data_IF_683056806120
#
_entry.id   IF_683056806120
#
_cell.length_a   1.000
_cell.length_b   1.000
_cell.length_c   1.000
_cell.angle_alpha   90.00
_cell.angle_beta   90.00
_cell.angle_gamma   90.00
#
_symmetry.space_group_name_H-M   'P 1'
#
loop_
_entity.id
_entity.type
_entity.pdbx_description
1 polymer ?
#
# COMPACT_ATOMS: atom_id res chain seq x y z
N UNK A 1 2.39 11.71 -1.27
CA UNK A 1 1.78 12.11 -0.04
C UNK A 1 0.98 13.28 -0.06
N UNK A 2 -0.09 13.45 0.61
CA UNK A 2 -1.31 14.48 0.28
C UNK A 2 -0.89 15.55 1.60
N UNK A 3 0.43 15.74 2.12
CA UNK A 3 0.47 16.20 2.88
C UNK A 3 2.43 16.82 3.12
N UNK A 4 2.77 17.72 2.90
CA UNK A 4 4.23 17.59 3.34
C UNK A 4 4.12 18.27 4.67
N UNK A 5 4.88 17.23 5.30
CA UNK A 5 4.83 17.26 7.40
C UNK A 5 6.41 17.51 7.79
N UNK A 6 6.85 18.30 8.33
CA UNK A 6 8.30 17.78 8.32
C UNK A 6 8.53 16.63 9.60
N UNK A 7 9.76 15.98 9.25
CA UNK A 7 10.01 15.24 10.59
C UNK A 7 9.65 15.76 12.08
N UNK A 8 9.61 15.21 12.99
CA UNK A 8 9.69 15.21 14.55
C UNK A 8 11.60 15.75 14.65
N UNK A 9 11.23 17.30 15.81
CA UNK A 9 12.72 17.25 15.74
C UNK A 9 13.34 16.07 17.00
N UNK A 10 14.57 15.58 16.43
CA UNK A 10 15.46 14.54 16.79
C UNK A 10 15.20 13.66 16.23
N UNK A 11 14.48 13.43 15.26
CA UNK A 11 14.55 11.80 14.14
C UNK A 11 15.94 11.95 14.07
N UNK A 12 15.89 9.96 14.10
CA UNK A 12 17.08 9.23 13.79
C UNK A 12 16.87 9.03 11.96
N UNK A 13 17.93 9.13 11.49
CA UNK A 13 17.73 8.82 10.11
C UNK A 13 18.93 7.44 9.57
N UNK A 14 18.38 6.36 9.10
CA UNK A 14 19.21 5.70 8.63
C UNK A 14 20.16 5.90 7.45
N UNK A 15 21.42 5.70 7.49
CA UNK A 15 22.13 5.95 6.23
C UNK A 15 21.51 4.33 5.81
N UNK A 16 21.41 5.00 4.02
CA UNK A 16 21.53 4.11 3.38
C UNK A 16 21.45 2.69 3.44
N UNK A 17 20.43 1.92 4.02
CA UNK A 17 20.42 0.63 4.54
C UNK A 17 20.59 -0.88 3.28
N UNK A 18 20.86 -0.66 2.20
CA UNK A 18 21.68 -1.45 1.29
C UNK A 18 20.40 -2.42 0.54
N UNK A 19 21.45 -2.79 -0.74
CA UNK A 19 20.10 -3.73 -1.01
C UNK A 19 20.67 -5.14 0.06
N UNK A 20 18.82 -6.56 -0.24
CA UNK A 20 17.53 -5.48 -0.43
C UNK A 20 17.19 -4.76 0.68
N UNK A 21 16.45 -3.95 0.45
CA UNK A 21 15.80 -2.85 1.36
C UNK A 21 14.47 -2.83 0.62
N UNK A 22 13.43 -2.74 1.40
CA UNK A 22 11.94 -2.73 1.13
C UNK A 22 11.88 -1.05 1.45
N UNK A 23 12.80 -0.95 2.15
CA UNK A 23 12.63 0.91 2.84
C UNK A 23 12.83 1.69 1.32
N UNK A 24 12.07 2.71 1.21
CA UNK A 24 12.03 3.35 0.38
C UNK A 24 13.02 4.89 0.48
N UNK A 25 13.67 4.78 -0.09
CA UNK A 25 14.81 6.09 0.29
C UNK A 25 13.77 7.40 0.18
N UNK A 26 13.55 7.72 1.28
CA UNK A 26 13.13 9.07 1.73
C UNK A 26 14.15 10.41 1.29
N UNK A 27 13.75 10.79 0.07
CA UNK A 27 14.58 11.89 -1.02
C UNK A 27 15.24 13.27 0.18
N UNK A 28 14.13 13.62 0.68
CA UNK A 28 14.27 14.59 1.71
C UNK A 28 13.67 14.90 2.61
N UNK A 29 13.61 14.94 4.14
CA UNK A 29 13.45 15.34 5.28
C UNK A 29 11.42 15.48 5.40
N UNK A 30 10.69 15.14 5.03
CA UNK A 30 9.37 15.49 5.22
C UNK A 30 9.01 14.24 5.14
N UNK A 31 7.82 14.28 6.20
CA UNK A 31 6.81 13.09 6.60
C UNK A 31 6.00 12.88 5.73
N UNK A 32 5.07 11.71 5.35
CA UNK A 32 4.09 11.67 4.60
C UNK A 32 3.09 11.78 5.72
N UNK A 33 2.12 12.29 5.56
CA UNK A 33 0.61 12.20 6.54
C UNK A 33 -0.03 10.95 6.35
N UNK A 34 -0.19 10.15 7.31
CA UNK A 34 -0.68 8.82 7.97
C UNK A 34 0.68 7.84 7.73
N UNK A 35 0.86 7.05 8.29
CA UNK A 35 1.78 5.95 8.90
C UNK A 35 1.45 5.08 7.68
N UNK A 36 2.17 4.49 6.25
CA UNK A 36 1.50 3.28 5.15
C UNK A 36 1.96 1.97 6.06
N UNK A 37 3.14 2.27 7.08
CA UNK A 37 3.21 1.13 8.03
C UNK A 37 2.47 0.07 8.49
N UNK A 38 1.84 1.56 9.74
CA UNK A 38 0.75 0.83 11.04
C UNK A 38 -0.55 0.86 9.45
N UNK A 39 -0.90 1.37 8.41
CA UNK A 39 -1.68 1.25 7.81
C UNK A 39 -2.25 -0.20 7.11
N UNK A 40 -0.65 -1.20 6.63
CA UNK A 40 -0.80 -1.97 5.86
C UNK A 40 -1.10 -3.14 6.98
N UNK A 41 -0.24 -2.96 8.61
CA UNK A 41 -0.34 -4.21 9.70
C UNK A 41 -1.92 -4.35 9.83
N UNK A 42 -2.69 -2.92 9.60
CA UNK A 42 -3.94 -3.40 9.68
C UNK A 42 -5.23 -3.83 9.21
N UNK A 43 -4.58 -3.62 8.16
CA UNK A 43 -5.74 -4.49 6.64
C UNK A 43 -5.20 -5.51 6.69
N UNK A 44 -4.32 -6.03 7.14
CA UNK A 44 -3.75 -7.60 7.11
C UNK A 44 -3.97 -7.92 8.52
N UNK A 45 -4.06 -7.95 9.78
CA UNK A 45 -5.49 -7.76 10.77
C UNK A 45 -6.32 -8.51 10.67
N UNK A 46 -6.91 -7.25 9.54
CA UNK A 46 -8.37 -7.10 9.32
C UNK A 46 -8.86 -8.39 8.76
N UNK A 47 -8.40 -8.91 7.56
CA UNK A 47 -8.16 -10.13 6.65
C UNK A 47 -7.83 -11.49 7.64
N UNK A 48 -6.87 -11.55 8.55
CA UNK A 48 -6.92 -12.52 9.11
C UNK A 48 -7.77 -13.00 10.09
N UNK A 49 -8.45 -11.35 10.84
CA UNK A 49 -9.43 -11.66 11.83
C UNK A 49 -10.80 -12.23 11.00
N UNK A 50 -10.77 -11.99 9.50
CA UNK A 50 -11.94 -12.18 8.69
C UNK A 50 -11.96 -14.13 8.82
N UNK A 51 -10.55 -14.31 8.44
CA UNK A 51 -10.58 -15.76 7.98
C UNK A 51 -10.34 -16.79 9.53
N UNK A 52 -10.96 -16.07 10.08
CA UNK A 52 -11.06 -16.69 11.72
C UNK A 52 -9.50 -17.24 12.42
N UNK A 53 -8.32 -16.60 11.66
CA UNK A 53 -7.32 -17.64 12.41
C UNK A 53 -6.79 -16.23 13.38
N UNK A 54 -7.14 -16.46 14.67
CA UNK A 54 -6.86 -15.72 15.68
C UNK A 54 -5.33 -15.89 16.29
N UNK A 55 -4.41 -16.43 15.76
CA UNK A 55 -3.02 -16.40 16.53
C UNK A 55 -2.37 -15.58 15.78
N UNK A 56 -2.38 -15.44 14.10
CA UNK A 56 -1.83 -14.45 13.40
C UNK A 56 -2.86 -13.18 13.43
N UNK A 57 -3.80 -13.10 13.87
CA UNK A 57 -4.10 -11.61 13.98
C UNK A 57 -3.59 -10.82 15.27
N UNK A 58 -3.61 -11.67 16.39
CA UNK A 58 -3.01 -10.97 17.69
C UNK A 58 -1.42 -10.76 17.35
N UNK A 59 -0.37 -11.63 16.74
CA UNK A 59 0.48 -11.89 16.60
C UNK A 59 0.98 -10.36 15.27
N UNK A 60 -0.41 -9.79 14.31
CA UNK A 60 0.22 -8.67 13.82
C UNK A 60 -0.62 -7.68 14.77
N UNK A 61 -1.32 -7.55 15.76
CA UNK A 61 -1.51 -6.73 16.78
C UNK A 61 -0.47 -6.03 17.09
N UNK A 62 0.00 -7.22 18.11
CA UNK A 62 0.96 -6.40 19.04
C UNK A 62 2.63 -6.55 18.16
N UNK A 63 2.47 -6.70 16.55
CA UNK A 63 3.47 -6.06 16.04
C UNK A 63 3.53 -5.04 15.41
N UNK A 64 2.13 -4.61 15.27
CA UNK A 64 1.77 -3.38 15.00
C UNK A 64 2.26 -2.04 16.35
N UNK A 65 1.52 -3.20 17.48
CA UNK A 65 2.47 -1.97 18.50
C UNK A 65 3.34 -1.62 18.88
N UNK A 66 4.57 -2.69 18.51
CA UNK A 66 5.79 -3.12 18.18
C UNK A 66 5.94 -1.51 17.20
N UNK A 67 6.17 -1.76 16.15
CA UNK A 67 5.98 -0.91 15.19
C UNK A 67 5.88 0.57 15.59
N UNK A 68 4.51 1.07 15.77
CA UNK A 68 4.23 2.20 16.27
C UNK A 68 5.15 2.32 17.17
N UNK A 69 5.38 1.93 18.36
CA UNK A 69 6.67 2.48 19.47
C UNK A 69 7.90 2.58 18.80
N UNK A 70 7.96 1.97 17.98
CA UNK A 70 10.24 1.74 16.92
C UNK A 70 9.81 3.41 16.09
N UNK A 71 8.67 3.51 15.47
CA UNK A 71 8.64 4.50 14.84
C UNK A 71 8.39 5.82 15.64
N UNK A 72 7.77 6.52 17.02
CA UNK A 72 7.58 6.91 17.75
C UNK A 72 9.10 7.09 18.42
N UNK A 73 9.55 6.06 18.55
CA UNK A 73 11.14 6.16 19.83
C UNK A 73 12.02 6.53 18.54
N UNK A 74 12.11 6.72 17.52
CA UNK A 74 13.20 7.19 16.60
C UNK A 74 12.44 8.31 15.79
N UNK A 75 11.22 8.85 16.04
CA UNK A 75 11.03 10.17 15.76
C UNK A 75 10.71 10.29 14.32
N UNK A 76 10.31 9.04 13.44
CA UNK A 76 10.18 8.84 12.47
C UNK A 76 8.53 9.31 11.86
N UNK A 77 7.66 9.42 12.86
CA UNK A 77 6.42 9.95 13.11
C UNK A 77 5.61 10.71 13.49
N UNK A 78 5.10 11.11 13.65
CA UNK A 78 4.28 11.47 14.52
C UNK A 78 2.88 10.79 14.93
N UNK A 79 2.44 10.95 16.09
CA UNK A 79 1.40 9.47 16.61
C UNK A 79 -0.25 10.13 16.16
N UNK A 80 0.03 11.20 15.22
CA UNK A 80 -1.51 11.90 14.33
C UNK A 80 -1.09 10.63 13.68
N UNK A 81 0.00 10.50 12.95
CA UNK A 81 0.03 9.48 11.56
C UNK A 81 -0.09 8.07 12.22
N UNK A 82 0.36 7.99 12.72
CA UNK A 82 -0.47 6.25 12.77
C UNK A 82 -1.65 6.03 13.92
N UNK A 83 -2.46 7.27 14.32
CA UNK A 83 -3.71 6.70 14.39
C UNK A 83 -4.28 7.19 13.05
N UNK A 84 -3.89 8.34 12.11
CA UNK A 84 -4.51 8.11 11.12
C UNK A 84 -4.64 7.47 10.12
N UNK A 85 -3.37 6.42 10.41
CA UNK A 85 -2.92 4.99 9.54
C UNK A 85 -3.85 3.57 9.80
N UNK A 86 -4.17 4.15 11.02
CA UNK A 86 -5.18 3.05 11.89
C UNK A 86 -6.52 3.28 10.89
N UNK A 87 -6.85 4.69 11.30
CA UNK A 87 -8.35 4.71 10.65
C UNK A 87 -8.52 4.60 9.48
N UNK A 88 -7.76 5.25 8.89
CA UNK A 88 -7.95 5.49 7.57
C UNK A 88 -7.99 4.08 6.39
N UNK A 89 -6.82 3.37 7.44
CA UNK A 89 -6.61 1.97 6.76
C UNK A 89 -8.05 0.81 6.72
N UNK A 90 -8.14 1.09 8.14
CA UNK A 90 -9.83 -0.09 8.52
C UNK A 90 -11.09 0.60 7.98
N UNK A 91 -10.84 1.96 7.66
CA UNK A 91 -12.05 2.47 6.75
C UNK A 91 -12.15 1.76 5.23
N UNK A 92 -10.86 2.24 4.58
CA UNK A 92 -10.81 1.69 3.63
C UNK A 92 -11.21 0.04 3.15
N UNK A 93 -10.92 -0.38 4.41
CA UNK A 93 -10.84 -2.12 4.49
C UNK A 93 -12.19 -2.15 4.35
N UNK A 94 -13.25 -1.74 5.05
CA UNK A 94 -14.62 -1.52 5.28
C UNK A 94 -15.06 -1.74 3.73
N UNK A 95 -14.90 -0.15 3.37
CA UNK A 95 -15.56 0.52 2.53
C UNK A 95 -15.03 -0.36 1.08
N UNK A 96 -13.93 -1.12 1.06
CA UNK A 96 -13.68 -2.48 0.02
C UNK A 96 -14.42 -3.38 0.50
N UNK A 97 -14.56 -4.00 1.50
CA UNK A 97 -15.46 -5.07 2.07
C UNK A 97 -17.21 -5.18 1.55
N UNK A 98 -17.46 -4.02 1.55
CA UNK A 98 -18.78 -3.50 1.76
C UNK A 98 -19.15 -3.87 0.25
N UNK A 99 -17.97 -3.43 -0.74
CA UNK A 99 -18.51 -3.18 -1.69
C UNK A 99 -17.58 -3.91 -3.28
N UNK A 100 -17.35 -5.13 -2.58
CA UNK A 100 -16.33 -6.12 -3.07
C UNK A 100 -16.75 -6.49 -4.66
N UNK A 101 -18.23 -6.96 -4.40
CA UNK A 101 -18.44 -7.17 -6.10
C UNK A 101 -18.44 -6.37 -7.34
N UNK A 102 -19.36 -4.33 -6.68
CA UNK A 102 -18.49 -3.74 -7.75
C UNK A 102 -17.11 -3.41 -7.50
N UNK A 103 -16.05 -3.45 -6.91
CA UNK A 103 -14.68 -3.44 -7.14
C UNK A 103 -14.30 -4.48 -7.76
N UNK A 104 -14.45 -5.75 -7.65
CA UNK A 104 -13.83 -6.70 -8.38
C UNK A 104 -14.55 -6.72 -9.76
N UNK A 105 -15.57 -6.25 -10.09
CA UNK A 105 -16.33 -6.62 -11.60
C UNK A 105 -14.93 -5.11 -12.51
N UNK A 106 -15.37 -4.22 -11.60
CA UNK A 106 -13.99 -2.63 -12.13
C UNK A 106 -12.70 -3.19 -12.49
N UNK A 107 -12.42 -3.98 -11.42
CA UNK A 107 -10.70 -4.85 -11.73
C UNK A 107 -10.86 -5.93 -12.70
N UNK A 108 -11.90 -6.42 -12.70
CA UNK A 108 -11.44 -7.77 -14.15
C UNK A 108 -12.18 -6.67 -15.79
N UNK A 109 -13.16 -6.22 -15.11
CA UNK A 109 -13.30 -5.16 -16.68
C UNK A 109 -11.70 -4.48 -17.17
N UNK A 110 -11.24 -3.77 -16.20
CA UNK A 110 -9.84 -3.03 -16.40
C UNK A 110 -8.85 -4.27 -16.62
N UNK A 111 -8.53 -5.03 -15.99
CA UNK A 111 -7.77 -6.56 -16.51
C UNK A 111 -8.09 -6.77 -18.04
N UNK A 112 -9.44 -6.64 -18.18
CA UNK A 112 -9.61 -7.35 -19.50
C UNK A 112 -9.66 -6.85 -20.38
N UNK A 113 -9.78 -5.44 -20.59
CA UNK A 113 -9.60 -4.25 -21.30
C UNK A 113 -7.78 -4.00 -21.76
N UNK A 114 -7.59 -4.14 -20.42
CA UNK A 114 -6.13 -4.20 -20.89
C UNK A 114 -4.72 -5.34 -21.32
N UNK A 115 -5.40 -6.62 -21.24
CA UNK A 115 -5.41 -7.36 -21.84
C UNK A 115 -5.41 -7.71 -23.67
N UNK A 116 -6.66 -7.36 -23.48
CA UNK A 116 -7.19 -6.89 -25.79
C UNK A 116 -6.27 -5.89 -25.96
N UNK A 117 -6.00 -4.48 -24.81
CA UNK A 117 -5.48 -3.75 -26.04
C UNK A 117 -3.40 -3.96 -25.48
N UNK A 118 -3.09 -5.05 -25.17
CA UNK A 118 -1.89 -5.52 -24.84
C UNK A 118 -1.42 -6.64 -26.50
N UNK A 119 -2.58 -7.31 -26.32
CA UNK A 119 -2.77 -8.30 -27.65
C UNK A 119 -3.04 -7.57 -28.68
N UNK A 120 -3.08 -6.39 -28.97
CA UNK A 120 -3.60 -5.36 -30.08
C UNK A 120 -1.92 -5.14 -30.57
N UNK A 121 -1.34 -4.42 -29.42
CA UNK A 121 -0.07 -4.04 -29.59
C UNK A 121 0.95 -5.14 -29.93
N UNK A 122 1.21 -6.39 -29.43
CA UNK A 122 1.95 -7.39 -29.61
C UNK A 122 1.40 -7.62 -31.00
N UNK A 123 0.34 -7.70 -31.52
CA UNK A 123 -0.05 -8.22 -32.95
C UNK A 123 0.87 -6.60 -33.92
N UNK A 124 0.80 -5.50 -33.81
CA UNK A 124 1.10 -4.38 -34.47
C UNK A 124 2.86 -4.81 -34.47
N UNK A 125 3.02 -4.81 -33.52
CA UNK A 125 4.81 -5.17 -32.78
C UNK A 125 5.61 -6.56 -34.01
N UNK A 126 4.32 -6.83 -33.87
CA UNK A 126 5.05 -8.83 -35.18
C UNK A 126 4.92 -8.71 -36.38
N UNK A 127 4.42 -7.24 -36.47
CA UNK A 127 4.36 -6.92 -38.04
C UNK A 127 3.39 -8.24 -38.48
N UNK A 128 2.38 -8.37 -38.12
CA UNK A 128 1.09 -9.51 -38.51
C UNK A 128 0.24 -8.35 -39.54
N UNK A 129 0.66 -9.21 -40.99
CA UNK A 129 0.36 -8.35 -42.26
C UNK A 129 -1.60 -8.36 -42.19
N UNK A 130 -2.15 -9.41 -41.65
CA UNK A 130 -3.40 -9.36 -41.62
C UNK A 130 -4.06 -8.39 -41.04
N UNK A 131 -3.21 -6.88 -40.03
CA UNK A 131 -4.05 -6.17 -39.59
C UNK A 131 -4.13 -4.89 -40.86
N UNK A 132 -2.70 -4.82 -41.80
CA UNK A 132 -2.58 -3.95 -42.86
C UNK A 132 -3.83 -3.53 -43.64
N UNK A 133 -4.67 -4.37 -43.49
CA UNK A 133 -5.71 -4.56 -44.87
C UNK A 133 -6.89 -4.13 -44.13
N UNK A 134 -7.15 -3.83 -42.69
CA UNK A 134 -8.62 -3.49 -42.15
C UNK A 134 -8.70 -1.84 -42.12
N UNK A 135 -7.83 -1.27 -42.63
CA UNK A 135 -7.84 0.32 -43.18
C UNK A 135 -7.33 0.36 -44.40
#
# INVERSE_FOLDING_TARGET
GLFWMPFPSGYYWWNDPGFPSFVVPYGVGSDFFFSGHIGFVTICASEWKKAGIMPVYWGLVIGGFYTAFILLAYHVHYSIDLFTGVFFAHWCYKFIDENKETVDSVLINIFYKGKIIFKKGMKIIRGDESFRNLF
#
